data_IF_506504198217
#
_entry.id   IF_506504198217
#
_cell.length_a   1.000
_cell.length_b   1.000
_cell.length_c   1.000
_cell.angle_alpha   90.00
_cell.angle_beta   90.00
_cell.angle_gamma   90.00
#
_symmetry.space_group_name_H-M   'P 1'
#
loop_
_entity.id
_entity.type
_entity.pdbx_description
1 polymer ?
#
# COMPACT_ATOMS: atom_id res chain seq x y z
N UNK A 1 -22.27 -72.63 13.14
CA UNK A 1 -22.32 -72.85 11.78
C UNK A 1 -22.89 -71.32 11.24
N UNK A 2 -21.92 -70.46 10.64
CA UNK A 2 -21.94 -69.05 9.67
C UNK A 2 -22.37 -67.74 10.71
N UNK A 3 -21.54 -66.99 10.70
CA UNK A 3 -20.94 -66.30 9.92
C UNK A 3 -21.66 -64.97 9.12
N UNK A 4 -21.18 -63.76 9.17
CA UNK A 4 -21.39 -62.95 7.75
C UNK A 4 -21.98 -61.51 9.11
N UNK A 5 -22.17 -60.65 8.53
CA UNK A 5 -21.09 -59.79 9.00
C UNK A 5 -21.18 -58.12 8.29
N UNK A 6 -20.71 -56.89 8.45
CA UNK A 6 -20.63 -55.49 8.54
C UNK A 6 -21.43 -54.67 8.98
N UNK A 7 -21.45 -53.49 9.70
CA UNK A 7 -21.59 -52.40 10.07
C UNK A 7 -21.33 -51.72 11.00
N UNK A 8 -19.86 -51.64 10.91
CA UNK A 8 -19.13 -50.41 11.66
C UNK A 8 -18.69 -49.44 10.86
N UNK A 9 -19.92 -48.38 11.04
CA UNK A 9 -20.30 -47.00 10.32
C UNK A 9 -18.83 -46.30 11.03
N UNK A 10 -17.62 -46.50 10.51
CA UNK A 10 -16.92 -45.48 11.21
C UNK A 10 -17.11 -44.21 10.26
N UNK A 11 -18.08 -43.23 11.57
CA UNK A 11 -18.52 -41.94 11.36
C UNK A 11 -16.71 -41.21 11.48
N UNK A 12 -16.78 -40.87 9.98
CA UNK A 12 -15.59 -39.95 10.48
C UNK A 12 -15.99 -38.18 10.61
N UNK A 13 -15.89 -38.09 11.78
CA UNK A 13 -15.94 -36.50 12.50
C UNK A 13 -15.22 -35.94 11.22
N UNK A 14 -15.10 -35.36 10.46
CA UNK A 14 -14.77 -34.51 9.57
C UNK A 14 -14.88 -32.89 10.89
N UNK A 15 -13.34 -32.86 11.35
CA UNK A 15 -13.20 -31.88 12.71
C UNK A 15 -12.81 -30.65 11.10
N UNK A 16 -13.39 -29.88 10.93
CA UNK A 16 -12.98 -29.18 9.74
C UNK A 16 -12.12 -28.07 11.15
N UNK A 17 -10.86 -28.26 11.06
CA UNK A 17 -10.27 -27.46 11.86
C UNK A 17 -10.15 -26.35 10.33
N UNK A 18 -10.65 -25.00 10.79
CA UNK A 18 -10.78 -23.69 10.59
C UNK A 18 -9.46 -23.14 11.96
N UNK A 19 -8.21 -23.46 11.50
CA UNK A 19 -7.27 -22.79 11.49
C UNK A 19 -7.83 -21.13 11.03
N UNK A 20 -8.60 -20.92 11.74
CA UNK A 20 -8.32 -19.27 12.10
C UNK A 20 -6.52 -18.58 12.48
N UNK A 21 -5.83 -17.91 11.85
CA UNK A 21 -4.60 -17.97 12.11
C UNK A 21 -4.90 -16.61 13.28
N UNK A 22 -4.65 -16.87 14.47
CA UNK A 22 -4.92 -16.05 15.12
C UNK A 22 -3.66 -14.24 14.76
N UNK A 23 -2.50 -15.16 14.44
CA UNK A 23 -1.65 -13.97 13.31
C UNK A 23 -2.46 -13.05 12.34
N UNK A 24 -3.65 -13.53 11.84
CA UNK A 24 -4.17 -12.73 10.83
C UNK A 24 -4.75 -11.10 11.74
N UNK A 25 -5.42 -11.38 12.97
CA UNK A 25 -6.05 -10.64 13.91
C UNK A 25 -4.88 -9.44 14.11
N UNK A 26 -3.90 -9.62 13.96
CA UNK A 26 -2.68 -8.94 15.13
C UNK A 26 -1.89 -8.30 13.69
N UNK A 27 -2.42 -7.64 12.52
CA UNK A 27 -1.65 -7.46 11.30
C UNK A 27 -0.68 -6.48 11.83
N UNK A 28 -0.53 -5.25 12.83
CA UNK A 28 0.55 -4.82 13.39
C UNK A 28 1.06 -5.62 15.01
N UNK A 29 2.11 -5.64 15.11
CA UNK A 29 2.63 -5.98 16.46
C UNK A 29 2.59 -4.84 17.87
N UNK A 30 2.13 -5.89 18.43
CA UNK A 30 1.57 -4.78 20.02
C UNK A 30 2.98 -4.29 20.56
N UNK A 31 3.90 -4.27 19.88
CA UNK A 31 5.45 -3.99 20.12
C UNK A 31 5.63 -2.56 19.91
N UNK A 32 5.01 -3.11 18.31
CA UNK A 32 4.75 -1.66 17.15
C UNK A 32 4.05 -0.78 17.33
N UNK A 33 2.75 -1.37 18.27
CA UNK A 33 1.77 -0.15 18.59
C UNK A 33 2.14 0.37 20.23
N UNK A 34 2.50 -0.22 20.96
CA UNK A 34 3.26 0.27 22.35
C UNK A 34 4.64 1.31 21.95
N UNK A 35 5.27 0.61 20.84
CA UNK A 35 6.26 2.00 20.67
C UNK A 35 5.72 3.03 19.93
N UNK A 36 4.78 3.27 19.38
CA UNK A 36 4.09 4.61 18.53
C UNK A 36 3.44 5.18 19.84
N UNK A 37 2.74 4.53 20.68
CA UNK A 37 1.98 4.98 21.78
C UNK A 37 2.91 5.73 22.74
N UNK A 38 4.04 5.50 22.95
CA UNK A 38 5.61 5.77 23.29
C UNK A 38 6.26 7.05 23.09
N UNK A 39 6.24 7.06 21.73
CA UNK A 39 6.82 8.11 21.13
C UNK A 39 6.54 8.79 20.44
N UNK A 40 5.36 8.80 19.96
CA UNK A 40 4.60 9.64 19.41
C UNK A 40 3.49 10.05 19.84
N UNK A 41 2.54 9.30 20.83
CA UNK A 41 1.39 9.68 21.80
C UNK A 41 0.42 8.82 21.63
N UNK A 42 -1.12 9.01 22.41
CA UNK A 42 -2.26 8.03 22.03
C UNK A 42 -2.83 8.22 20.95
N UNK A 43 -2.51 9.52 19.87
CA UNK A 43 -3.63 9.75 18.85
C UNK A 43 -2.51 8.81 17.71
N UNK A 44 -1.32 8.66 17.72
CA UNK A 44 -0.59 8.23 16.47
C UNK A 44 -1.22 6.29 17.16
N UNK A 45 -0.96 5.75 18.13
CA UNK A 45 -1.26 4.84 18.23
C UNK A 45 -2.78 4.24 17.96
N UNK A 46 -3.74 5.34 18.17
CA UNK A 46 -4.76 5.15 17.43
C UNK A 46 -5.39 5.31 16.11
N UNK A 47 -4.18 6.08 15.20
CA UNK A 47 -4.34 5.81 13.85
C UNK A 47 -3.39 4.63 13.45
N UNK A 48 -2.96 3.94 13.89
CA UNK A 48 -2.32 2.48 13.40
C UNK A 48 -3.42 1.89 13.76
N UNK A 49 -3.98 1.97 14.90
CA UNK A 49 -5.29 0.39 15.44
C UNK A 49 -6.59 1.11 14.24
N UNK A 50 -6.45 1.83 13.54
CA UNK A 50 -7.65 2.04 12.79
C UNK A 50 -7.15 1.89 11.18
N UNK A 51 -5.91 1.63 11.21
CA UNK A 51 -5.09 1.29 9.93
C UNK A 51 -5.32 -0.60 9.70
N UNK A 52 -5.00 -1.51 11.08
CA UNK A 52 -5.60 -2.63 11.45
C UNK A 52 -6.70 -2.99 11.12
N UNK A 53 -7.71 -1.91 11.62
CA UNK A 53 -9.24 -2.07 11.59
C UNK A 53 -9.62 -2.63 9.87
N UNK A 54 -8.95 -1.08 9.25
CA UNK A 54 -9.10 -0.77 7.52
C UNK A 54 -9.04 -2.11 7.19
N UNK A 55 -7.28 -2.93 8.02
CA UNK A 55 -6.66 -4.19 6.91
C UNK A 55 -8.22 -5.17 7.17
N UNK A 56 -8.16 -5.52 8.23
CA UNK A 56 -9.20 -6.47 9.19
C UNK A 56 -10.80 -6.25 7.62
N UNK A 57 -11.22 -5.40 8.00
CA UNK A 57 -12.48 -4.87 7.57
C UNK A 57 -12.08 -5.76 5.68
N UNK A 58 -11.59 -5.63 4.85
CA UNK A 58 -11.03 -5.43 3.68
C UNK A 58 -10.82 -6.78 3.07
N UNK A 59 -9.81 -7.70 3.87
CA UNK A 59 -9.55 -9.04 3.39
C UNK A 59 -10.21 -9.68 2.70
N UNK A 60 -11.22 -9.71 3.20
CA UNK A 60 -12.59 -10.20 2.07
C UNK A 60 -13.11 -9.81 1.26
N UNK A 61 -12.75 -8.39 0.80
CA UNK A 61 -13.35 -7.36 -0.05
C UNK A 61 -13.04 -7.95 -1.77
N UNK A 62 -14.05 -7.17 -2.31
CA UNK A 62 -13.52 -7.32 -3.83
C UNK A 62 -12.27 -6.33 -4.10
N UNK A 63 -11.30 -6.11 -5.08
CA UNK A 63 -10.45 -5.33 -5.42
C UNK A 63 -10.80 -3.93 -5.18
N UNK A 64 -12.12 -3.83 -6.10
CA UNK A 64 -13.03 -2.15 -6.26
C UNK A 64 -13.40 -1.92 -4.82
N UNK A 65 -13.70 -2.25 -3.77
CA UNK A 65 -13.77 -1.82 -2.83
C UNK A 65 -12.25 -1.73 -1.24
N UNK A 66 -11.51 -2.69 -1.51
CA UNK A 66 -10.02 -2.30 -1.50
C UNK A 66 -9.09 -1.29 -1.51
N UNK A 67 -9.66 -0.44 -3.46
CA UNK A 67 -9.17 0.36 -3.96
C UNK A 67 -9.45 1.75 -3.46
N UNK A 68 -11.19 1.55 -3.43
CA UNK A 68 -11.93 3.06 -2.57
C UNK A 68 -11.17 3.40 -1.06
N UNK A 69 -11.35 2.70 0.00
CA UNK A 69 -11.50 2.40 1.11
C UNK A 69 -10.02 2.66 1.61
N UNK A 70 -8.70 1.73 1.11
CA UNK A 70 -7.55 2.28 1.14
C UNK A 70 -7.37 3.69 0.64
N UNK A 71 -7.73 3.87 -0.51
CA UNK A 71 -7.68 5.80 -0.78
C UNK A 71 -8.34 6.92 0.21
N UNK A 72 -9.46 6.31 0.10
CA UNK A 72 -9.97 7.41 1.41
C UNK A 72 -9.17 7.32 2.75
N UNK A 73 -9.21 6.14 2.90
CA UNK A 73 -8.57 5.75 4.17
C UNK A 73 -6.88 6.81 4.72
N UNK A 74 -6.01 6.88 3.51
CA UNK A 74 -5.13 7.75 3.44
C UNK A 74 -5.58 8.94 3.86
N UNK A 75 -6.05 9.75 2.41
CA UNK A 75 -6.26 11.06 2.28
C UNK A 75 -7.07 10.99 3.45
N UNK A 76 -7.37 10.74 4.44
CA UNK A 76 -8.38 11.49 5.23
C UNK A 76 -7.59 10.68 6.91
N UNK A 77 -6.91 10.33 7.38
CA UNK A 77 -5.87 10.22 8.11
C UNK A 77 -4.35 10.32 8.22
N UNK A 78 -4.45 11.04 7.05
CA UNK A 78 -2.76 11.84 6.88
C UNK A 78 -2.69 12.99 6.60
N UNK A 79 -1.81 14.03 6.46
CA UNK A 79 -2.03 15.39 6.49
C UNK A 79 -0.75 15.76 5.09
N UNK A 80 -1.14 16.20 4.60
CA UNK A 80 0.04 17.06 3.32
C UNK A 80 0.80 17.64 4.28
N UNK A 81 2.64 17.42 4.01
CA UNK A 81 3.43 17.96 4.74
C UNK A 81 4.77 17.91 3.73
N UNK A 82 5.27 18.93 3.13
CA UNK A 82 6.58 18.45 2.30
C UNK A 82 8.00 18.13 3.03
N UNK A 83 8.64 17.19 2.55
CA UNK A 83 9.70 16.61 3.22
C UNK A 83 10.47 17.73 3.75
N UNK A 84 10.69 18.56 3.47
CA UNK A 84 11.68 20.24 3.57
C UNK A 84 11.28 20.55 5.57
N UNK A 85 9.60 20.22 5.52
CA UNK A 85 8.78 20.96 6.81
C UNK A 85 8.93 19.59 7.79
N UNK A 86 8.48 18.31 7.48
CA UNK A 86 8.66 17.42 7.98
C UNK A 86 9.63 16.83 8.98
N UNK A 87 10.61 16.57 7.72
CA UNK A 87 11.89 15.86 8.01
C UNK A 87 13.03 16.61 8.15
N UNK A 88 13.07 17.97 7.49
CA UNK A 88 14.38 19.20 7.14
C UNK A 88 15.31 18.35 6.07
N UNK A 89 14.79 17.39 5.32
CA UNK A 89 15.58 16.79 4.09
C UNK A 89 14.60 17.31 3.12
N UNK A 90 15.65 17.25 1.47
CA UNK A 90 15.04 17.22 0.31
C UNK A 90 14.29 16.88 -0.35
N UNK A 91 14.21 15.48 -0.07
CA UNK A 91 13.28 14.20 -0.36
C UNK A 91 13.91 13.10 0.44
N UNK A 92 12.52 12.41 1.29
CA UNK A 92 12.27 11.47 2.17
C UNK A 92 11.34 10.45 1.95
N UNK A 93 11.02 9.57 1.77
CA UNK A 93 10.32 8.33 1.54
C UNK A 93 10.27 7.32 2.74
N UNK A 94 8.83 8.14 3.86
CA UNK A 94 8.69 7.89 4.63
C UNK A 94 7.51 6.50 4.57
N UNK A 95 7.94 5.11 5.54
CA UNK A 95 7.06 3.95 5.34
C UNK A 95 5.69 4.14 5.89
N UNK A 96 4.76 3.80 5.73
CA UNK A 96 3.20 3.64 6.53
C UNK A 96 3.34 3.82 7.73
N UNK A 97 4.16 3.01 8.47
CA UNK A 97 4.15 3.43 10.11
C UNK A 97 4.42 4.79 10.27
N UNK A 98 5.54 5.55 9.66
CA UNK A 98 5.91 6.99 10.02
C UNK A 98 4.92 7.92 9.47
N UNK A 99 4.52 7.74 7.90
CA UNK A 99 3.68 8.57 7.77
C UNK A 99 2.04 8.69 8.79
N UNK A 100 1.81 7.78 9.38
CA UNK A 100 0.68 7.54 10.36
C UNK A 100 1.03 7.75 11.65
N UNK A 101 2.09 7.41 12.08
CA UNK A 101 2.80 8.24 13.61
C UNK A 101 3.01 9.70 13.84
N UNK A 102 3.74 9.95 12.55
CA UNK A 102 3.99 11.53 13.05
C UNK A 102 2.87 12.38 12.07
N UNK A 103 1.39 11.59 11.55
CA UNK A 103 0.56 12.59 10.41
C UNK A 103 0.93 13.43 9.99
N UNK A 104 1.90 13.20 9.26
CA UNK A 104 2.55 13.60 7.73
C UNK A 104 3.10 13.27 6.51
N UNK A 105 2.73 13.22 5.78
CA UNK A 105 3.43 12.40 4.23
C UNK A 105 3.44 13.84 3.12
N UNK A 106 3.84 13.44 2.42
CA UNK A 106 4.15 14.43 0.51
C UNK A 106 3.60 13.06 -0.22
N UNK A 107 3.59 13.47 -1.63
CA UNK A 107 3.13 12.80 -2.82
C UNK A 107 3.92 10.66 -2.52
N UNK A 108 4.47 11.08 -3.07
CA UNK A 108 5.05 9.67 -2.48
C UNK A 108 4.60 8.91 -1.20
N UNK A 109 5.18 9.59 -0.22
CA UNK A 109 4.27 8.90 1.04
C UNK A 109 3.08 8.10 1.03
N UNK A 110 2.00 8.91 0.72
CA UNK A 110 0.52 8.76 -0.06
C UNK A 110 0.70 7.27 -0.73
N UNK A 111 1.30 7.22 -1.51
CA UNK A 111 1.69 6.23 -2.78
C UNK A 111 2.18 4.91 -2.37
N UNK A 112 3.04 5.35 -1.17
CA UNK A 112 3.48 4.13 -0.41
C UNK A 112 2.68 3.37 0.45
N UNK A 113 2.44 4.39 0.82
CA UNK A 113 1.02 3.81 1.99
C UNK A 113 0.22 2.68 1.47
N UNK A 114 -0.34 3.48 0.60
CA UNK A 114 -1.46 3.06 -0.30
C UNK A 114 -0.89 1.60 -1.11
N UNK A 115 0.18 1.41 -1.59
CA UNK A 115 0.91 0.31 -2.36
C UNK A 115 0.98 -0.39 -1.55
N UNK A 116 1.97 -0.31 -0.46
CA UNK A 116 1.63 -1.01 0.67
C UNK A 116 0.73 -1.89 1.46
N UNK A 117 -0.28 -1.21 1.74
CA UNK A 117 -1.70 -1.48 2.16
C UNK A 117 -2.12 -2.47 1.46
N UNK A 118 -2.27 -1.93 -0.28
CA UNK A 118 -3.14 -3.09 -0.99
C UNK A 118 -2.02 -4.59 -1.09
N UNK A 119 -1.44 -4.36 -1.44
CA UNK A 119 -0.56 -5.77 -1.90
C UNK A 119 -0.70 -6.37 -0.83
N UNK A 120 -0.54 -5.87 1.13
CA UNK A 120 -0.85 -7.09 2.18
C UNK A 120 -2.60 -7.36 1.90
N UNK A 121 -3.29 -6.37 1.38
CA UNK A 121 -4.67 -7.18 1.19
C UNK A 121 -4.75 -7.84 0.02
N UNK A 122 -3.86 -8.71 -0.50
CA UNK A 122 -3.98 -9.42 -1.56
C UNK A 122 -3.64 -9.37 -2.87
N UNK A 123 -3.70 -7.81 -3.58
CA UNK A 123 -3.66 -7.10 -4.80
C UNK A 123 -2.34 -7.59 -5.46
N UNK A 124 -2.52 -8.46 -6.36
CA UNK A 124 -1.26 -8.83 -7.20
C UNK A 124 -0.15 -7.53 -7.45
N UNK A 125 0.79 -7.06 -7.24
CA UNK A 125 1.84 -6.55 -7.54
C UNK A 125 2.11 -6.20 -8.75
N UNK A 126 1.33 -6.75 -9.70
CA UNK A 126 1.25 -6.60 -10.95
C UNK A 126 0.37 -5.64 -11.43
N UNK A 127 -0.37 -5.90 -10.68
CA UNK A 127 -1.60 -5.31 -11.21
C UNK A 127 -1.19 -3.44 -10.49
N UNK A 128 -0.02 -3.12 -9.83
CA UNK A 128 -0.36 -1.70 -8.87
C UNK A 128 0.88 -1.27 -9.48
N UNK A 129 1.31 0.38 -9.63
CA UNK A 129 2.00 0.88 -9.89
C UNK A 129 2.50 2.41 -9.98
N UNK A 130 3.66 2.80 -9.05
CA UNK A 130 3.91 3.86 -8.45
C UNK A 130 4.08 4.89 -9.79
N UNK A 131 3.63 5.98 -9.89
CA UNK A 131 3.61 6.06 -11.29
C UNK A 131 3.82 7.95 -10.95
N UNK A 132 5.05 8.63 -11.43
CA UNK A 132 5.46 9.70 -11.61
C UNK A 132 5.05 10.27 -12.42
N UNK A 133 4.16 11.67 -12.30
CA UNK A 133 3.53 12.34 -13.02
C UNK A 133 4.10 13.70 -13.09
N UNK A 134 3.48 14.73 -14.11
CA UNK A 134 3.60 16.23 -13.77
C UNK A 134 2.01 16.59 -13.60
N UNK A 135 1.83 17.07 -12.35
CA UNK A 135 0.44 17.60 -12.02
C UNK A 135 0.45 19.06 -12.69
N UNK A 136 -0.25 18.98 -14.01
CA UNK A 136 -0.45 20.42 -14.77
C UNK A 136 -0.88 21.68 -14.22
N UNK A 137 -1.72 21.18 -12.94
CA UNK A 137 -3.06 22.64 -12.24
C UNK A 137 -2.05 23.45 -11.21
N UNK A 138 -1.11 22.47 -10.88
CA UNK A 138 -0.17 23.00 -10.23
C UNK A 138 1.42 23.15 -10.33
N UNK A 139 1.96 22.84 -11.73
CA UNK A 139 2.80 22.47 -12.47
C UNK A 139 3.79 22.55 -11.79
N UNK A 140 3.70 20.94 -10.83
CA UNK A 140 4.58 20.32 -10.31
C UNK A 140 5.10 19.19 -10.35
N UNK A 141 6.34 18.10 -10.16
CA UNK A 141 6.29 16.77 -10.07
C UNK A 141 5.41 16.30 -9.08
N UNK A 142 4.53 15.13 -9.36
CA UNK A 142 3.99 14.46 -8.16
C UNK A 142 3.97 12.69 -8.59
N UNK A 143 3.28 12.45 -7.51
CA UNK A 143 3.29 10.76 -7.86
C UNK A 143 1.69 10.46 -7.32
N UNK A 144 1.29 9.36 -8.18
CA UNK A 144 0.18 8.54 -8.14
C UNK A 144 0.18 7.08 -7.76
N UNK A 145 -0.87 6.32 -6.96
CA UNK A 145 -0.49 5.08 -7.63
C UNK A 145 -1.50 4.63 -8.34
N UNK A 146 -1.29 4.11 -9.42
CA UNK A 146 -1.99 3.38 -10.92
C UNK A 146 -2.52 2.26 -10.42
N UNK A 147 -3.51 1.31 -10.71
CA UNK A 147 -4.14 0.34 -10.60
C UNK A 147 -4.54 -0.20 -11.93
N UNK A 148 -4.38 -1.18 -12.83
CA UNK A 148 -4.55 -1.92 -14.02
C UNK A 148 -5.22 -2.94 -13.53
N UNK A 149 -6.75 -3.30 -13.97
CA UNK A 149 -7.38 -4.62 -13.74
C UNK A 149 -7.03 -5.63 -14.71
N UNK A 150 -6.43 -5.21 -15.53
CA UNK A 150 -5.38 -5.96 -16.62
C UNK A 150 -4.37 -5.42 -17.25
N UNK A 151 -3.64 -6.18 -17.82
CA UNK A 151 -1.97 -5.27 -18.68
C UNK A 151 -2.77 -4.59 -19.12
N UNK A 152 -3.66 -4.54 -20.06
CA UNK A 152 -4.01 -3.81 -21.18
C UNK A 152 -4.84 -2.50 -21.57
N UNK A 153 -5.47 -2.39 -19.72
CA UNK A 153 -6.34 -1.64 -19.47
C UNK A 153 -6.01 -0.12 -19.34
N UNK A 154 -7.12 0.91 -19.12
CA UNK A 154 -7.21 2.15 -18.91
C UNK A 154 -6.72 2.13 -17.69
N UNK A 155 -5.54 2.47 -16.87
CA UNK A 155 -5.26 2.19 -15.27
C UNK A 155 -6.26 3.20 -14.47
N UNK A 156 -6.62 2.68 -13.35
CA UNK A 156 -7.14 3.31 -12.09
C UNK A 156 -6.19 4.59 -11.49
N UNK A 157 -6.43 5.57 -11.24
CA UNK A 157 -5.86 6.67 -10.78
C UNK A 157 -5.85 6.70 -8.86
N UNK A 158 -5.30 6.43 -8.12
CA UNK A 158 -6.10 6.67 -6.72
C UNK A 158 -4.52 7.87 -6.48
N UNK A 159 -5.34 9.08 -5.97
CA UNK A 159 -4.14 10.38 -6.03
C UNK A 159 -4.83 10.57 -4.40
N UNK A 160 -3.44 11.62 -3.81
CA UNK A 160 -3.92 12.31 -2.23
C UNK A 160 -4.21 13.92 -2.81
N UNK A 161 -4.31 14.20 -3.90
CA UNK A 161 -4.77 15.80 -3.99
C UNK A 161 -6.43 15.62 -5.11
N UNK A 162 -6.70 14.68 -5.49
CA UNK A 162 -8.09 14.04 -6.07
C UNK A 162 -8.10 13.04 -5.11
N UNK A 163 -9.22 12.40 -3.97
CA UNK A 163 -9.16 11.65 -3.56
C UNK A 163 -10.50 10.45 -4.34
N UNK A 164 -11.53 11.11 -5.79
CA UNK A 164 -11.56 9.96 -6.03
C UNK A 164 -10.96 9.52 -7.05
N UNK A 165 -10.97 8.02 -6.73
CA UNK A 165 -10.46 7.58 -8.15
C UNK A 165 -11.30 7.40 -9.56
N UNK A 166 -10.09 7.88 -10.21
CA UNK A 166 -10.93 7.91 -11.72
C UNK A 166 -9.91 7.05 -12.95
N UNK A 167 -10.43 6.70 -13.94
CA UNK A 167 -9.82 6.32 -14.88
C UNK A 167 -8.64 7.57 -15.63
N UNK A 168 -7.39 6.69 -15.80
CA UNK A 168 -6.17 8.09 -16.07
C UNK A 168 -6.94 8.49 -17.15
N UNK A 169 -7.52 8.33 -18.41
CA UNK A 169 -7.68 9.30 -19.43
C UNK A 169 -8.64 10.12 -19.26
N UNK A 170 -9.18 10.38 -17.89
CA UNK A 170 -10.18 10.99 -17.12
C UNK A 170 -9.34 12.44 -16.49
N UNK A 171 -8.35 11.87 -16.04
CA UNK A 171 -6.98 12.60 -15.26
C UNK A 171 -6.32 13.55 -16.09
N UNK A 172 -7.10 14.65 -16.86
CA UNK A 172 -6.45 15.64 -17.98
C UNK A 172 -5.47 16.86 -17.31
N UNK A 173 -5.59 16.55 -15.95
CA UNK A 173 -4.66 17.11 -15.02
C UNK A 173 -3.26 16.27 -14.75
N UNK A 174 -3.19 15.54 -15.01
CA UNK A 174 -1.55 15.10 -15.10
C UNK A 174 -1.49 14.18 -15.99
N UNK A 175 0.47 14.60 -15.99
CA UNK A 175 0.77 14.18 -17.60
C UNK A 175 2.28 13.11 -17.05
N UNK A 176 1.59 11.94 -17.27
CA UNK A 176 2.63 10.48 -17.05
C UNK A 176 3.75 10.64 -17.88
N UNK A 177 5.01 10.47 -16.72
CA UNK A 177 6.63 10.36 -16.85
C UNK A 177 7.20 8.77 -16.93
N UNK A 178 6.82 8.08 -16.16
CA UNK A 178 7.74 6.89 -16.12
C UNK A 178 6.57 6.44 -14.74
N UNK A 179 6.60 4.95 -14.73
CA UNK A 179 6.22 3.81 -13.52
C UNK A 179 6.88 3.24 -13.26
N UNK A 180 6.92 2.48 -12.00
CA UNK A 180 7.44 1.38 -11.37
C UNK A 180 6.68 0.62 -9.99
N UNK A 181 7.25 -0.93 -9.96
CA UNK A 181 6.49 -1.03 -8.96
C UNK A 181 7.70 -2.39 -8.55
N UNK A 182 7.91 -3.48 -7.21
CA UNK A 182 8.39 -4.07 -6.90
C UNK A 182 9.14 -4.63 -7.57
N UNK A 183 8.30 -5.11 -9.25
CA UNK A 183 8.82 -6.21 -10.40
C UNK A 183 9.33 -5.51 -11.18
N UNK A 184 9.45 -4.01 -11.61
CA UNK A 184 9.85 -3.55 -12.99
C UNK A 184 9.97 -2.18 -12.84
N UNK A 185 10.09 -1.39 -14.11
CA UNK A 185 9.92 -0.17 -14.44
C UNK A 185 9.54 -0.16 -15.76
N UNK A 186 8.54 1.10 -16.25
CA UNK A 186 7.95 1.22 -17.52
C UNK A 186 7.77 3.11 -17.62
N UNK A 187 8.20 3.18 -18.76
CA UNK A 187 8.50 4.66 -19.29
C UNK A 187 7.74 4.64 -20.14
N UNK A 188 6.61 5.32 -20.05
CA UNK A 188 5.40 5.77 -20.35
C UNK A 188 6.01 7.59 -21.78
N UNK A 189 6.65 8.14 -21.43
CA UNK A 189 6.97 8.83 -22.37
C UNK A 189 8.70 8.69 -22.94
N UNK A 190 9.36 7.98 -23.45
CA UNK A 190 10.51 8.53 -24.34
C UNK A 190 10.24 7.54 -25.30
N UNK A 191 10.36 8.35 -26.55
CA UNK A 191 11.17 7.81 -27.80
C UNK A 191 12.56 8.06 -27.84
N UNK A 192 13.14 7.07 -27.85
CA UNK A 192 14.95 6.95 -27.75
C UNK A 192 15.86 7.77 -26.51
N UNK A 193 15.35 7.96 -24.96
CA UNK A 193 16.16 8.42 -24.03
C UNK A 193 15.92 7.72 -22.97
N UNK A 194 16.44 6.14 -22.71
CA UNK A 194 16.39 5.28 -21.91
C UNK A 194 15.93 6.16 -20.17
N UNK A 195 15.79 6.57 -19.37
CA UNK A 195 15.61 6.60 -17.97
C UNK A 195 16.47 5.14 -17.30
N UNK A 196 17.49 4.92 -17.62
CA UNK A 196 17.95 3.31 -16.47
C UNK A 196 17.27 4.18 -14.96
N UNK A 197 17.14 3.30 -13.99
CA UNK A 197 17.32 3.91 -12.78
C UNK A 197 18.68 3.77 -12.30
N UNK A 198 18.76 5.38 -12.56
CA UNK A 198 19.92 5.85 -13.10
C UNK A 198 20.43 7.07 -12.41
N UNK A 199 19.00 7.44 -11.33
CA UNK A 199 19.25 8.42 -10.36
C UNK A 199 20.02 7.36 -9.11
N UNK A 200 20.82 7.29 -8.91
CA UNK A 200 21.63 6.28 -7.70
C UNK A 200 20.66 6.92 -6.69
N UNK A 201 20.38 8.38 -5.89
CA UNK A 201 19.45 8.80 -5.15
C UNK A 201 18.20 8.12 -5.01
N UNK A 202 17.61 7.89 -6.29
CA UNK A 202 16.27 7.30 -5.94
C UNK A 202 16.19 5.74 -5.81
N UNK A 203 17.20 5.17 -5.70
CA UNK A 203 17.57 3.80 -5.21
C UNK A 203 18.05 3.79 -3.97
N UNK A 204 18.66 4.43 -3.79
CA UNK A 204 18.99 5.04 -2.87
C UNK A 204 17.94 5.49 -1.11
N UNK A 205 17.17 5.88 -1.57
CA UNK A 205 15.48 6.18 -0.64
C UNK A 205 14.79 5.28 -0.84
N UNK A 206 14.80 4.22 -2.13
CA UNK A 206 13.88 3.12 -2.23
C UNK A 206 14.65 1.82 -1.17
N UNK A 207 15.64 2.01 -1.38
CA UNK A 207 16.74 0.51 -0.43
C UNK A 207 16.61 1.51 1.66
N UNK A 208 16.53 2.85 1.60
CA UNK A 208 16.52 2.93 2.92
C UNK A 208 15.15 2.83 3.40
N UNK A 209 14.03 3.16 2.68
CA UNK A 209 12.66 2.93 3.06
C UNK A 209 12.42 1.48 3.55
N UNK A 210 12.99 0.02 2.22
CA UNK A 210 13.00 -1.23 2.75
C UNK A 210 13.69 -1.36 4.01
N UNK A 211 14.68 -0.87 3.98
CA UNK A 211 15.66 -1.41 5.48
C UNK A 211 14.87 -0.92 6.71
N UNK A 212 13.97 0.08 6.69
CA UNK A 212 13.29 1.01 7.85
C UNK A 212 11.85 0.05 7.90
N UNK A 213 11.23 -0.39 7.12
CA UNK A 213 10.18 -1.14 6.38
C UNK A 213 10.46 -2.54 7.71
N UNK A 214 11.38 -2.68 7.13
CA UNK A 214 11.81 -4.11 7.58
C UNK A 214 11.74 -4.68 9.15
N UNK A 215 12.91 -3.40 9.78
CA UNK A 215 12.94 -3.09 11.07
C UNK A 215 11.53 -2.71 11.59
N UNK A 216 10.60 -2.70 11.18
CA UNK A 216 9.03 -2.16 11.52
C UNK A 216 8.29 -3.63 11.13
N UNK A 217 9.01 -4.57 10.88
CA UNK A 217 8.04 -5.97 10.74
C UNK A 217 7.12 -5.97 9.19
N UNK A 218 7.77 -4.71 8.67
CA UNK A 218 6.56 -4.73 7.18
C UNK A 218 7.98 -4.90 6.12
N UNK A 219 7.33 -5.80 5.07
CA UNK A 219 8.11 -6.06 4.02
C UNK A 219 7.28 -5.18 2.23
N UNK A 220 7.94 -4.66 1.54
CA UNK A 220 7.63 -4.12 0.52
C UNK A 220 8.00 -4.71 -0.65
#
# INVERSE_FOLDING_TARGET
>A
MASLLKGLGLTLLLGLFVLLRADDLQWISKELLATAQREFGAEAEQRLLDWQALYQDLRNQNEGEKLRAVNYFFNNHVKYVSDEKHWGQKDYWATPYESLTTHGADCEDFVIAKYYTLKELGIEVEKLRITYVKALRINQAHMVLTYFPTPDAIPLVLDNLIGKIYPANKRKDLEPVYSFNASGMWLERMKGQGIRMGNPNKLDLWTGLRLRMSAQDMEI
#
